data_IF_799560046349
#
_entry.id   IF_799560046349
#
_cell.length_a   1.000
_cell.length_b   1.000
_cell.length_c   1.000
_cell.angle_alpha   90.00
_cell.angle_beta   90.00
_cell.angle_gamma   90.00
#
_symmetry.space_group_name_H-M   'P 1'
#
loop_
_entity.id
_entity.type
_entity.pdbx_description
1 polymer ?
#
# COMPACT_ATOMS: atom_id res chain seq x y z
N UNK A 1 -14.04 4.54 6.71
CA UNK A 1 -15.02 3.03 6.36
C UNK A 1 -15.05 1.94 7.38
N UNK A 2 -16.07 1.86 8.49
CA UNK A 2 -15.74 1.06 9.25
C UNK A 2 -16.12 -0.62 8.14
N UNK A 3 -15.15 -1.31 8.55
CA UNK A 3 -15.56 -2.74 8.20
C UNK A 3 -15.46 -3.31 6.61
N UNK A 4 -15.19 -3.00 5.71
CA UNK A 4 -15.85 -3.20 4.59
C UNK A 4 -15.80 -5.09 4.04
N UNK A 5 -14.55 -5.78 4.77
CA UNK A 5 -14.75 -7.04 4.89
C UNK A 5 -13.85 -7.62 6.00
N UNK A 6 -14.06 -8.63 6.28
CA UNK A 6 -13.85 -8.96 7.37
C UNK A 6 -13.10 -10.62 7.02
N UNK A 7 -12.28 -11.28 8.26
CA UNK A 7 -11.34 -12.13 7.98
C UNK A 7 -11.13 -12.95 9.25
N UNK A 8 -12.27 -13.52 9.69
CA UNK A 8 -11.90 -14.15 11.31
C UNK A 8 -12.48 -15.67 11.21
N UNK A 9 -11.87 -16.18 12.79
CA UNK A 9 -12.40 -17.35 12.79
C UNK A 9 -11.58 -18.83 11.63
N UNK A 10 -12.45 -19.68 11.20
CA UNK A 10 -11.55 -20.85 10.65
C UNK A 10 -11.06 -20.26 8.99
N UNK A 11 -11.88 -19.30 8.96
CA UNK A 11 -11.93 -18.57 7.77
C UNK A 11 -10.19 -17.84 7.37
N UNK A 12 -9.94 -17.35 8.38
CA UNK A 12 -8.68 -16.79 8.72
C UNK A 12 -7.36 -17.90 8.47
N UNK A 13 -7.70 -18.63 9.28
CA UNK A 13 -6.70 -20.48 8.87
C UNK A 13 -6.50 -20.52 7.76
N UNK A 14 -7.99 -20.13 7.20
CA UNK A 14 -7.90 -20.75 5.69
C UNK A 14 -6.75 -19.84 4.68
N UNK A 15 -6.82 -18.63 4.43
CA UNK A 15 -6.70 -17.58 3.94
C UNK A 15 -5.91 -16.08 4.61
N UNK A 16 -4.76 -16.49 5.57
CA UNK A 16 -4.48 -15.72 6.45
C UNK A 16 -4.01 -14.32 5.99
N UNK A 17 -3.52 -14.13 4.59
CA UNK A 17 -2.92 -13.21 3.92
C UNK A 17 -3.97 -12.24 3.41
N UNK A 18 -5.63 -12.38 3.00
CA UNK A 18 -6.25 -12.04 2.90
C UNK A 18 -7.43 -10.90 3.66
N UNK A 19 -7.48 -9.70 3.21
CA UNK A 19 -8.03 -9.08 4.17
C UNK A 19 -9.70 -9.26 4.81
N UNK A 20 -10.32 -10.32 3.86
CA UNK A 20 -11.37 -11.11 3.78
C UNK A 20 -12.26 -11.08 2.89
N UNK A 21 -13.79 -11.38 3.13
CA UNK A 21 -15.03 -11.18 2.17
C UNK A 21 -15.74 -10.20 2.86
N UNK A 22 -16.47 -9.82 1.91
CA UNK A 22 -17.97 -8.67 2.46
C UNK A 22 -18.65 -9.38 3.10
N UNK A 23 -18.69 -8.43 4.18
CA UNK A 23 -19.87 -8.40 5.34
C UNK A 23 -21.29 -8.80 4.18
N UNK A 24 -22.14 -10.19 4.21
CA UNK A 24 -23.00 -10.15 3.36
C UNK A 24 -24.64 -9.41 3.59
N UNK A 25 -24.96 -8.97 3.08
CA UNK A 25 -26.06 -8.19 2.95
C UNK A 25 -25.97 -6.63 3.21
N UNK A 26 -24.66 -6.50 3.93
CA UNK A 26 -24.01 -5.52 4.20
C UNK A 26 -23.30 -4.31 3.51
N UNK A 27 -22.27 -4.91 2.73
CA UNK A 27 -21.34 -4.83 1.71
C UNK A 27 -21.33 -5.13 0.31
N UNK A 28 -21.10 -4.22 -0.55
CA UNK A 28 -21.18 -5.11 -2.03
C UNK A 28 -19.58 -4.08 -2.13
N UNK A 29 -18.39 -5.20 -2.81
CA UNK A 29 -17.14 -5.21 -3.00
C UNK A 29 -16.88 -5.31 -4.99
N UNK A 30 -16.55 -4.40 -5.47
CA UNK A 30 -15.93 -4.41 -6.58
C UNK A 30 -14.55 -4.04 -6.83
N UNK A 31 -14.19 -4.56 -8.15
CA UNK A 31 -12.68 -4.01 -8.74
C UNK A 31 -12.52 -3.40 -9.64
N UNK A 32 -12.45 -2.33 -9.93
CA UNK A 32 -12.23 -1.41 -11.10
C UNK A 32 -11.23 -0.86 -11.84
N UNK A 33 -11.15 -0.83 -12.61
CA UNK A 33 -9.90 -0.25 -13.75
C UNK A 33 -10.28 1.44 -13.76
N UNK A 34 -8.79 1.93 -14.07
CA UNK A 34 -8.90 3.35 -14.38
C UNK A 34 -9.67 4.27 -14.72
N UNK A 35 -10.63 3.53 -15.71
CA UNK A 35 -12.02 4.20 -15.76
C UNK A 35 -12.98 3.87 -15.39
N UNK A 36 -13.17 3.29 -14.75
CA UNK A 36 -13.79 2.59 -13.66
C UNK A 36 -14.85 1.69 -14.07
N UNK A 37 -14.52 0.59 -14.89
CA UNK A 37 -15.24 -0.77 -15.47
C UNK A 37 -15.11 -1.68 -14.77
N UNK A 38 -15.47 -2.35 -14.11
CA UNK A 38 -15.35 -3.63 -13.30
C UNK A 38 -14.67 -4.74 -13.80
N UNK A 39 -13.47 -5.33 -13.17
CA UNK A 39 -12.64 -6.26 -13.33
C UNK A 39 -13.47 -7.74 -12.97
N UNK A 40 -12.55 -8.76 -14.26
CA UNK A 40 -12.87 -10.02 -13.96
C UNK A 40 -12.02 -10.21 -12.26
N UNK A 41 -12.84 -11.30 -11.70
CA UNK A 41 -12.09 -11.95 -10.60
C UNK A 41 -10.73 -11.95 -10.71
N UNK A 42 -9.69 -11.65 -10.06
CA UNK A 42 -8.39 -11.99 -9.75
C UNK A 42 -7.72 -11.13 -11.27
N UNK A 43 -7.94 -10.04 -10.89
CA UNK A 43 -7.13 -8.74 -11.48
C UNK A 43 -7.12 -8.07 -11.01
N UNK A 44 -5.98 -7.17 -10.86
CA UNK A 44 -5.66 -6.17 -9.81
C UNK A 44 -6.31 -4.68 -10.03
N UNK A 45 -6.75 -4.03 -9.39
CA UNK A 45 -7.88 -2.34 -9.49
C UNK A 45 -7.88 -1.86 -8.31
N UNK A 46 -8.51 -0.90 -8.28
CA UNK A 46 -9.08 0.04 -7.36
C UNK A 46 -10.48 -0.78 -6.95
N UNK A 47 -10.12 -0.68 -5.45
CA UNK A 47 -11.45 -0.93 -5.00
C UNK A 47 -12.47 -0.46 -4.35
N UNK A 48 -13.36 -0.56 -4.66
CA UNK A 48 -14.31 -0.15 -4.64
C UNK A 48 -16.07 -0.87 -3.39
N UNK A 49 -16.28 0.10 -2.88
CA UNK A 49 -17.20 -0.17 -1.67
C UNK A 49 -18.69 0.43 -1.80
N UNK A 50 -19.58 -0.61 -1.77
CA UNK A 50 -21.27 0.34 -1.45
C UNK A 50 -21.87 -0.34 -0.31
N UNK A 51 -22.61 0.40 0.35
CA UNK A 51 -23.38 -0.86 1.28
C UNK A 51 -23.65 0.55 2.56
N UNK A 52 -24.24 -0.18 3.48
CA UNK A 52 -25.04 0.53 4.62
C UNK A 52 -23.63 1.02 5.31
N UNK A 53 -22.33 0.75 5.17
CA UNK A 53 -21.51 1.60 6.18
C UNK A 53 -20.58 2.65 5.11
N UNK A 54 -21.19 2.95 3.87
CA UNK A 54 -20.08 3.79 3.20
C UNK A 54 -21.08 5.35 4.00
N UNK A 55 -20.05 6.58 3.87
CA UNK A 55 -20.50 7.76 4.25
C UNK A 55 -20.75 8.06 3.25
N UNK A 56 -21.78 9.42 4.01
CA UNK A 56 -22.73 9.90 3.13
C UNK A 56 -21.93 11.23 2.15
N UNK A 57 -20.77 11.66 3.05
CA UNK A 57 -19.75 12.62 2.45
C UNK A 57 -18.92 13.51 3.21
N UNK A 58 -17.74 13.85 3.03
CA UNK A 58 -16.79 14.35 3.37
C UNK A 58 -17.76 15.88 4.03
N UNK A 59 -17.44 16.30 5.19
CA UNK A 59 -17.88 17.90 6.03
C UNK A 59 -17.51 18.56 4.97
N UNK A 60 -18.31 19.71 4.85
CA UNK A 60 -17.83 20.96 3.68
C UNK A 60 -17.24 20.69 3.10
N UNK A 61 -17.05 19.52 2.12
CA UNK A 61 -16.27 19.50 1.28
C UNK A 61 -17.12 18.64 -0.03
N UNK A 62 -17.69 18.91 -0.86
CA UNK A 62 -18.63 18.26 -1.90
C UNK A 62 -17.71 17.89 -2.83
N UNK A 63 -16.76 18.91 -3.25
CA UNK A 63 -15.83 18.61 -4.10
C UNK A 63 -14.89 16.63 -4.00
N UNK A 64 -14.25 16.77 -3.33
CA UNK A 64 -13.67 15.57 -2.71
C UNK A 64 -14.54 14.80 -2.64
N UNK A 65 -16.08 14.95 -1.88
CA UNK A 65 -16.90 13.52 -2.16
C UNK A 65 -17.44 13.52 -3.27
N UNK A 66 -17.81 13.88 -4.24
CA UNK A 66 -17.68 13.28 -5.57
C UNK A 66 -16.64 13.22 -6.57
N UNK A 67 -15.30 13.20 -5.88
CA UNK A 67 -13.88 12.61 -6.69
C UNK A 67 -14.31 11.08 -6.12
N UNK A 68 -14.43 10.72 -5.23
CA UNK A 68 -14.78 9.61 -4.58
C UNK A 68 -15.91 8.57 -4.46
N UNK A 69 -16.84 9.39 -4.45
CA UNK A 69 -18.50 8.40 -4.16
C UNK A 69 -19.31 9.02 -5.24
N UNK A 70 -19.81 8.03 -5.88
CA UNK A 70 -20.48 8.42 -7.36
C UNK A 70 -21.89 8.51 -7.22
N UNK A 71 -23.04 8.50 -7.82
CA UNK A 71 -24.28 8.31 -8.68
C UNK A 71 -24.72 6.99 -7.66
N UNK A 72 -23.94 6.05 -7.60
CA UNK A 72 -25.35 4.91 -7.49
C UNK A 72 -24.30 4.28 -5.79
N UNK A 73 -23.98 5.53 -5.48
CA UNK A 73 -23.38 4.77 -3.62
C UNK A 73 -21.90 4.22 -3.92
N UNK A 74 -21.37 3.88 -4.85
CA UNK A 74 -19.92 3.71 -5.11
C UNK A 74 -18.67 4.29 -4.41
N UNK A 75 -18.56 4.18 -3.42
CA UNK A 75 -17.10 4.61 -3.12
C UNK A 75 -15.66 3.74 -3.26
N UNK A 76 -14.94 4.75 -3.91
CA UNK A 76 -13.49 4.65 -4.66
C UNK A 76 -12.47 4.41 -3.67
N UNK A 77 -12.19 3.87 -3.07
CA UNK A 77 -11.52 3.58 -1.61
C UNK A 77 -9.94 4.40 -1.51
N UNK A 78 -9.47 3.95 -2.63
CA UNK A 78 -7.84 4.30 -3.07
C UNK A 78 -6.81 3.51 -2.63
N UNK A 79 -7.63 2.28 -2.40
CA UNK A 79 -6.75 0.74 -2.16
C UNK A 79 -6.92 0.29 -3.20
N UNK A 80 -5.77 -0.42 -3.65
CA UNK A 80 -5.54 -1.78 -5.04
C UNK A 80 -5.48 -2.88 -4.39
N UNK A 81 -6.35 -3.80 -5.51
CA UNK A 81 -6.17 -5.08 -4.48
C UNK A 81 -7.04 -5.91 -5.56
N UNK A 82 -7.16 -6.92 -4.95
CA UNK A 82 -8.48 -8.18 -6.08
C UNK A 82 -9.31 -8.75 -5.31
N UNK A 83 -10.12 -9.25 -6.09
CA UNK A 83 -11.21 -11.04 -5.23
C UNK A 83 -10.39 -11.97 -5.69
N UNK A 84 -10.15 -13.02 -4.76
CA UNK A 84 -10.21 -14.26 -5.73
C UNK A 84 -11.55 -14.50 -6.01
N UNK A 85 -11.49 -16.32 -6.09
CA UNK A 85 -12.85 -17.04 -6.87
C UNK A 85 -13.77 -17.30 -5.21
N UNK A 86 -13.47 -16.67 -4.33
CA UNK A 86 -14.40 -17.47 -3.47
C UNK A 86 -14.67 -15.98 -2.76
N UNK A 87 -14.23 -14.97 -3.54
CA UNK A 87 -14.68 -13.52 -3.02
C UNK A 87 -13.66 -12.58 -1.90
N UNK A 88 -12.52 -13.26 -1.30
CA UNK A 88 -12.19 -12.77 -0.67
C UNK A 88 -11.17 -11.67 -1.32
N UNK A 89 -11.25 -10.45 -0.69
CA UNK A 89 -10.02 -9.36 -0.76
C UNK A 89 -8.85 -9.18 -0.35
N UNK A 90 -7.96 -8.97 -1.41
CA UNK A 90 -6.59 -9.11 -0.85
C UNK A 90 -6.10 -7.46 -1.40
N UNK A 91 -5.58 -6.95 -0.49
CA UNK A 91 -5.17 -5.64 -0.76
C UNK A 91 -3.71 -5.75 -0.84
N UNK A 92 -3.22 -4.62 -2.41
CA UNK A 92 -2.11 -4.59 -2.37
C UNK A 92 -1.51 -3.68 -2.30
N UNK A 93 -1.70 -2.37 -2.14
CA UNK A 93 -1.58 -1.16 -2.03
C UNK A 93 -2.29 -0.03 -1.49
N UNK A 94 -2.06 1.38 -1.64
CA UNK A 94 -2.49 2.39 -1.64
C UNK A 94 -2.32 2.89 -3.33
N UNK A 95 -3.59 3.45 -3.68
CA UNK A 95 -3.20 3.88 -5.24
C UNK A 95 -2.01 4.87 -5.69
N UNK A 96 -2.12 5.61 -4.70
CA UNK A 96 -1.10 6.53 -4.09
C UNK A 96 0.37 6.72 -3.77
N UNK A 97 0.33 5.11 -3.25
CA UNK A 97 1.87 4.85 -2.50
C UNK A 97 2.30 3.80 -3.78
N UNK A 98 1.36 3.41 -5.15
CA UNK A 98 2.08 2.56 -6.02
C UNK A 98 3.40 3.25 -6.53
N UNK A 99 4.88 3.02 -6.75
CA UNK A 99 5.81 3.87 -7.69
C UNK A 99 5.59 3.74 -8.59
N UNK A 100 5.43 3.84 -9.71
CA UNK A 100 5.69 4.06 -11.32
C UNK A 100 6.75 4.32 -11.78
N UNK A 101 7.70 3.32 -11.80
CA UNK A 101 9.47 2.85 -12.15
C UNK A 101 9.32 2.72 -13.55
N UNK A 102 9.62 3.31 -14.48
CA UNK A 102 9.46 2.53 -16.07
C UNK A 102 8.37 2.42 -16.90
N UNK A 103 7.34 2.56 -16.41
CA UNK A 103 6.01 2.28 -16.98
C UNK A 103 5.44 0.52 -15.70
N UNK A 104 6.50 0.11 -15.17
CA UNK A 104 6.19 -0.74 -14.22
C UNK A 104 5.71 0.00 -12.75
N UNK A 105 4.70 -0.88 -12.63
CA UNK A 105 3.84 -0.44 -10.76
C UNK A 105 4.38 -1.67 -9.99
N UNK A 106 4.75 -0.53 -8.52
CA UNK A 106 5.56 -1.18 -7.65
C UNK A 106 4.64 -1.06 -6.44
N UNK A 107 4.21 -2.00 -5.81
CA UNK A 107 3.55 -1.79 -4.72
C UNK A 107 4.73 -1.70 -3.67
N UNK A 108 4.01 -0.57 -2.61
CA UNK A 108 5.55 -0.48 -1.64
C UNK A 108 5.13 -1.28 -0.71
N UNK A 109 3.83 -1.66 -0.62
CA UNK A 109 3.82 -2.84 0.78
C UNK A 109 4.42 -3.94 0.29
N UNK A 110 4.52 -5.00 -0.56
CA UNK A 110 5.13 -5.76 -0.77
C UNK A 110 6.60 -5.58 -0.41
N UNK A 111 7.40 -4.59 -0.86
CA UNK A 111 8.63 -4.21 -0.95
C UNK A 111 8.75 -4.22 0.63
N UNK A 112 8.24 -3.44 1.49
CA UNK A 112 8.12 -3.20 2.80
C UNK A 112 8.10 -4.42 3.38
N UNK A 113 6.97 -5.47 3.13
CA UNK A 113 6.72 -6.44 3.70
C UNK A 113 8.43 -7.54 3.41
N UNK A 114 9.12 -7.47 2.42
CA UNK A 114 10.09 -8.23 2.33
C UNK A 114 11.61 -7.64 2.85
N UNK A 115 11.43 -6.39 3.30
CA UNK A 115 12.67 -5.52 3.62
C UNK A 115 12.62 -6.56 5.57
N UNK A 116 11.11 -6.14 6.35
CA UNK A 116 10.62 -6.21 7.50
C UNK A 116 10.52 -7.96 7.76
N UNK A 117 10.76 -8.68 6.97
CA UNK A 117 11.26 -10.38 7.44
C UNK A 117 12.77 -10.30 7.24
N UNK A 118 13.72 -9.51 7.38
CA UNK A 118 15.06 -9.56 7.67
C UNK A 118 15.34 -9.18 9.14
N UNK A 119 16.01 -10.59 9.35
CA UNK A 119 15.68 -10.67 11.22
C UNK A 119 16.10 -8.72 12.11
N UNK A 120 17.39 -8.34 11.28
CA UNK A 120 17.97 -7.00 12.27
C UNK A 120 16.85 -5.68 11.84
N UNK A 121 15.33 -5.91 10.80
CA UNK A 121 14.97 -5.04 10.80
C UNK A 121 13.77 -4.83 11.85
N UNK A 122 13.35 -3.68 12.44
CA UNK A 122 12.17 -3.16 13.24
C UNK A 122 10.75 -2.75 12.22
N UNK A 123 11.04 -1.84 11.27
CA UNK A 123 10.06 -1.43 10.48
C UNK A 123 11.36 -1.11 9.55
N UNK A 124 9.90 -0.40 8.34
CA UNK A 124 10.25 -0.06 6.77
C UNK A 124 9.65 0.62 6.53
N UNK A 125 9.66 1.99 5.44
CA UNK A 125 8.92 2.46 4.63
C UNK A 125 9.49 2.74 3.78
N UNK A 126 8.49 2.45 2.34
CA UNK A 126 9.40 2.34 0.66
C UNK A 126 8.19 3.75 0.37
N UNK A 127 8.43 4.49 -0.67
CA UNK A 127 8.49 5.48 -1.19
C UNK A 127 9.19 5.81 -2.48
N UNK A 128 8.29 6.19 -3.63
CA UNK A 128 8.72 6.48 -4.76
C UNK A 128 9.28 8.19 -4.67
N UNK A 129 10.35 8.31 -5.16
CA UNK A 129 11.44 9.46 -5.52
C UNK A 129 11.61 9.76 -7.29
N UNK A 130 11.10 11.26 -7.28
CA UNK A 130 11.26 11.74 -8.86
C UNK A 130 12.54 11.32 -9.83
N UNK A 131 12.73 11.00 -10.30
CA UNK A 131 13.91 10.53 -11.43
C UNK A 131 13.38 11.42 -13.17
N UNK A 132 14.89 11.63 -13.61
CA UNK A 132 14.37 12.17 -15.03
C UNK A 132 13.42 11.03 -15.89
N UNK A 133 14.84 9.41 -15.92
CA UNK A 133 14.53 8.82 -17.04
C UNK A 133 13.45 8.09 -16.51
N UNK A 134 12.93 7.75 -15.79
CA UNK A 134 11.68 6.39 -15.15
C UNK A 134 10.97 7.38 -14.63
N UNK A 135 10.79 8.18 -14.28
CA UNK A 135 9.27 8.85 -13.40
C UNK A 135 9.82 8.40 -11.92
N UNK A 136 9.78 7.56 -11.62
CA UNK A 136 10.13 7.92 -9.97
C UNK A 136 11.17 6.53 -9.96
N UNK A 137 12.02 6.34 -8.84
CA UNK A 137 12.76 5.58 -8.34
C UNK A 137 12.23 5.02 -6.79
N UNK A 138 12.57 3.87 -6.75
CA UNK A 138 12.52 3.48 -5.35
C UNK A 138 13.41 4.14 -4.38
N UNK A 139 12.89 4.27 -2.91
CA UNK A 139 13.27 4.58 -1.76
C UNK A 139 12.56 4.33 -0.31
N UNK A 140 13.85 3.94 0.64
CA UNK A 140 13.59 3.15 2.00
C UNK A 140 14.08 4.02 2.69
N UNK A 141 13.19 3.73 4.05
CA UNK A 141 13.79 4.38 5.11
C UNK A 141 13.71 3.37 6.32
N UNK A 142 14.63 2.72 6.48
CA UNK A 142 14.33 1.57 7.59
C UNK A 142 15.14 1.69 8.76
N UNK A 143 14.31 1.07 9.90
CA UNK A 143 14.05 1.59 11.56
C UNK A 143 14.68 0.11 12.13
N UNK A 144 16.08 -0.23 12.26
CA UNK A 144 16.84 -1.39 12.69
C UNK A 144 16.75 -1.84 14.74
N UNK A 145 17.13 -2.82 14.55
CA UNK A 145 17.24 -3.57 16.15
C UNK A 145 18.04 -2.78 16.64
N UNK A 146 17.90 -1.92 17.99
CA UNK A 146 19.16 -2.05 18.51
C UNK A 146 20.40 -2.88 19.01
N UNK A 147 21.66 -3.23 18.99
CA UNK A 147 22.53 -3.97 18.80
C UNK A 147 22.63 -4.70 17.43
N UNK A 148 21.69 -4.90 16.39
CA UNK A 148 21.92 -5.14 14.96
C UNK A 148 22.91 -3.92 14.11
N UNK A 149 23.80 -4.40 13.21
CA UNK A 149 23.75 -3.64 12.04
C UNK A 149 23.40 -4.56 11.17
N UNK A 150 22.53 -3.44 9.75
CA UNK A 150 22.34 -3.58 8.89
C UNK A 150 23.11 -2.50 7.37
N UNK A 151 23.65 -2.94 6.27
CA UNK A 151 23.73 -1.74 5.25
C UNK A 151 22.89 -2.14 3.94
N UNK A 152 23.01 -1.50 3.40
CA UNK A 152 22.68 -1.38 1.76
C UNK A 152 22.79 -2.38 0.81
N UNK A 153 24.23 -3.15 1.36
CA UNK A 153 24.94 -4.44 0.11
C UNK A 153 23.89 -5.19 1.25
N UNK A 154 23.94 -5.43 2.39
CA UNK A 154 23.13 -6.57 2.78
C UNK A 154 21.66 -6.49 2.77
N UNK A 155 21.31 -5.99 2.76
CA UNK A 155 19.51 -5.38 2.96
C UNK A 155 19.42 -5.78 0.69
N UNK A 156 19.97 -5.53 0.25
CA UNK A 156 20.00 -5.59 -1.55
C UNK A 156 20.26 -7.23 -1.50
N UNK A 157 21.58 -7.68 -0.99
CA UNK A 157 21.37 -9.22 -1.00
C UNK A 157 20.33 -9.80 -1.07
N UNK A 158 19.71 -9.39 0.67
CA UNK A 158 18.92 -10.20 0.89
C UNK A 158 17.69 -9.99 -0.10
N UNK A 159 16.98 -8.72 -0.51
CA UNK A 159 15.87 -8.59 -1.42
C UNK A 159 15.92 -9.28 -2.86
N UNK A 160 17.21 -9.30 -3.02
CA UNK A 160 17.50 -10.08 -4.42
C UNK A 160 17.10 -11.19 -4.85
N UNK A 161 16.67 -12.09 -3.30
CA UNK A 161 16.32 -13.23 -3.69
C UNK A 161 14.44 -13.81 -3.42
N UNK A 162 13.89 -12.11 -3.56
CA UNK A 162 12.72 -12.35 -2.92
C UNK A 162 12.30 -11.32 -3.53
N UNK A 163 12.60 -10.75 -4.08
CA UNK A 163 12.16 -9.25 -5.18
C UNK A 163 12.98 -9.62 -6.64
N UNK A 164 12.13 -9.05 -7.74
CA UNK A 164 12.17 -8.82 -8.87
C UNK A 164 13.71 -7.28 -8.59
N UNK A 165 14.76 -7.53 -9.50
CA UNK A 165 15.61 -6.59 -9.66
C UNK A 165 15.08 -4.97 -9.58
N UNK A 166 14.07 -5.06 -10.48
CA UNK A 166 12.95 -3.71 -10.41
C UNK A 166 12.67 -2.85 -9.10
N UNK A 167 12.37 -3.77 -8.64
CA UNK A 167 11.61 -3.66 -7.42
C UNK A 167 12.85 -3.06 -5.64
N UNK A 168 13.86 -3.34 -6.18
CA UNK A 168 15.03 -3.35 -4.74
C UNK A 168 14.99 -1.70 -4.96
N UNK A 169 15.47 -1.48 -3.37
CA UNK A 169 15.17 0.42 -3.55
C UNK A 169 16.32 0.67 -4.07
N UNK A 170 16.82 1.81 -4.63
CA UNK A 170 17.64 2.42 -5.03
C UNK A 170 18.69 2.82 -4.12
N UNK A 171 17.61 4.15 -2.94
CA UNK A 171 18.29 4.77 -1.87
C UNK A 171 18.10 4.22 -0.67
N UNK A 172 18.57 3.78 0.19
CA UNK A 172 18.01 3.20 1.81
C UNK A 172 19.06 4.52 3.03
N UNK A 173 17.53 4.42 3.61
CA UNK A 173 18.36 5.23 4.86
C UNK A 173 17.73 4.24 6.13
N UNK A 174 18.88 4.24 6.84
CA UNK A 174 18.97 3.31 8.18
C UNK A 174 19.31 3.96 9.03
N UNK A 175 18.24 3.76 10.05
CA UNK A 175 18.40 4.80 11.94
C UNK A 175 18.00 3.64 12.44
N UNK A 176 18.33 3.84 14.36
CA UNK A 176 17.95 3.03 15.26
C UNK A 176 16.49 3.48 15.62
N UNK A 177 16.30 4.58 15.81
CA UNK A 177 15.00 5.32 15.87
C UNK A 177 13.93 5.26 15.55
N UNK A 178 12.78 4.80 15.89
CA UNK A 178 11.26 4.42 15.25
C UNK A 178 11.14 5.41 14.26
N UNK A 179 10.44 4.88 12.85
CA UNK A 179 10.37 5.85 11.87
C UNK A 179 9.27 7.28 12.04
N UNK A 180 9.26 8.24 11.84
CA UNK A 180 8.61 9.77 12.42
C UNK A 180 6.73 9.07 11.92
N UNK A 181 5.66 9.09 12.89
CA UNK A 181 4.41 8.88 13.11
C UNK A 181 3.96 10.28 12.83
N UNK A 182 2.58 10.54 11.74
CA UNK A 182 1.57 11.13 12.12
C UNK A 182 0.78 10.79 13.85
N UNK A 183 -0.01 12.35 13.61
CA UNK A 183 -0.85 12.22 15.10
C UNK A 183 -1.72 11.06 15.56
N UNK A 184 -1.93 10.22 14.23
CA UNK A 184 -2.93 8.91 14.30
C UNK A 184 -2.34 7.77 14.46
N UNK A 185 -0.90 7.83 14.78
CA UNK A 185 0.27 6.63 15.12
C UNK A 185 0.74 5.51 13.86
N UNK A 186 0.50 6.33 12.39
CA UNK A 186 0.34 5.95 11.36
C UNK A 186 2.10 6.46 10.80
N UNK A 187 2.99 5.59 10.37
CA UNK A 187 3.76 6.41 9.55
C UNK A 187 3.80 7.39 8.51
N UNK A 188 4.62 8.49 9.05
CA UNK A 188 4.77 9.80 7.84
C UNK A 188 5.49 9.75 6.76
N UNK A 189 4.78 8.97 6.12
CA UNK A 189 5.45 8.34 4.34
C UNK A 189 5.77 9.61 3.76
N UNK A 190 4.97 10.68 3.67
CA UNK A 190 5.06 11.59 3.22
C UNK A 190 5.80 12.93 3.24
N UNK A 191 5.97 12.90 4.95
CA UNK A 191 7.01 13.67 5.35
C UNK A 191 8.57 12.97 4.76
N UNK A 192 8.75 11.53 5.00
CA UNK A 192 9.88 11.16 4.81
C UNK A 192 10.15 11.22 3.21
N UNK A 193 9.15 11.03 2.92
CA UNK A 193 9.54 11.07 0.81
C UNK A 193 10.44 12.65 0.68
N UNK A 194 9.80 13.75 1.61
CA UNK A 194 9.96 14.83 1.21
C UNK A 194 11.12 15.37 1.32
N UNK A 195 11.84 14.72 2.71
CA UNK A 195 13.14 14.68 3.30
C UNK A 195 14.38 14.62 2.23
N UNK A 196 13.79 12.96 1.75
CA UNK A 196 14.64 12.40 1.02
C UNK A 196 14.53 13.03 -0.80
N UNK A 197 13.75 13.37 -0.84
CA UNK A 197 13.63 14.17 -2.01
C UNK A 197 14.89 15.80 -1.52
N UNK A 198 14.90 16.05 -0.69
CA UNK A 198 15.45 17.26 -0.76
C UNK A 198 17.05 16.59 -0.15
N UNK A 199 17.18 15.44 0.54
CA UNK A 199 18.78 15.02 0.35
C UNK A 199 19.19 14.87 -0.83
N UNK A 200 18.22 14.43 -1.79
CA UNK A 200 19.00 13.98 -3.32
C UNK A 200 19.33 15.28 -4.12
N UNK A 201 18.83 16.25 -3.64
CA UNK A 201 19.48 17.45 -4.33
C UNK A 201 18.39 17.80 -5.06
N UNK A 202 17.16 17.67 -4.84
CA UNK A 202 16.05 18.38 -5.37
C UNK A 202 16.22 20.06 -5.98
#
# INVERSE_FOLDING_TARGET
NALAANNTGDVYLQKPDSTGFAVPKLIDLKIVDDDGNELPTGEIGEVCIRGACTFRCYWKNQEATDEVLDSEGWFRSGDIGLLDEDDFLYIKDRKKDIVIRGGENIACLEVEAAITEHPAVLEASVFGVPDERLGEKLATMVSYREGQNIDETELSSFLAEKLAKFKIPEFMWFQTEQLPRIASGKIAKKQMREEAIEKLGG
#
